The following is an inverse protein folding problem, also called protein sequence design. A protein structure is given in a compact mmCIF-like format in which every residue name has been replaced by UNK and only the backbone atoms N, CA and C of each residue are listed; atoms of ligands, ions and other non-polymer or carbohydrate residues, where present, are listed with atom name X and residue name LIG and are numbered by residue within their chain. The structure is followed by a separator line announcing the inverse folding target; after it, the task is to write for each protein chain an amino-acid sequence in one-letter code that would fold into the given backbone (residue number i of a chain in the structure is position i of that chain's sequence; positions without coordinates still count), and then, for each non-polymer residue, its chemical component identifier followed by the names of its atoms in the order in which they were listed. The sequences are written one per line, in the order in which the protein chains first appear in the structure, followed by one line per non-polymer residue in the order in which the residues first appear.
data_IF_055469206886
#
_entry.id   IF_055469206886
#
_cell.length_a   1.000
_cell.length_b   1.000
_cell.length_c   1.000
_cell.angle_alpha   90.00
_cell.angle_beta   90.00
_cell.angle_gamma   90.00
#
_symmetry.space_group_name_H-M   'P 1'
#
loop_
_entity.id
_entity.type
_entity.pdbx_description
1 polymer ?
#
# COMPACT_ATOMS: atom_id res chain seq x y z
N UNK A 1 -1.09 13.18 11.54
CA UNK A 1 -2.04 13.49 10.49
C UNK A 1 -3.55 14.15 10.96
N UNK A 2 -3.69 15.15 10.39
CA UNK A 2 -4.70 16.21 10.94
C UNK A 2 -5.05 16.76 9.93
N UNK A 3 -6.26 17.41 9.83
CA UNK A 3 -7.11 18.40 8.41
C UNK A 3 -6.12 19.67 7.94
N UNK A 4 -5.58 19.69 8.71
CA UNK A 4 -4.02 21.22 8.66
C UNK A 4 -2.80 20.58 7.97
N UNK A 5 -2.56 19.05 8.11
CA UNK A 5 -1.55 18.90 7.32
C UNK A 5 -1.99 18.19 6.33
N UNK A 6 -3.16 17.96 6.14
CA UNK A 6 -3.72 17.55 4.88
C UNK A 6 -4.32 18.77 3.86
N UNK A 7 -4.36 19.79 4.04
CA UNK A 7 -5.15 21.23 3.59
C UNK A 7 -4.09 22.13 3.09
N UNK A 8 -2.71 21.82 3.77
CA UNK A 8 -1.80 22.56 3.24
C UNK A 8 -1.07 21.94 2.17
N UNK A 9 -0.84 23.00 1.26
CA UNK A 9 -0.04 22.79 0.06
C UNK A 9 1.56 22.50 -0.10
N UNK A 10 2.28 22.98 1.16
CA UNK A 10 3.56 22.45 1.12
C UNK A 10 3.49 21.25 2.01
N UNK A 11 3.15 20.84 2.48
CA UNK A 11 2.67 19.72 3.51
C UNK A 11 2.78 18.35 2.09
N UNK A 12 1.49 18.88 1.33
CA UNK A 12 1.02 17.88 -0.23
C UNK A 12 2.71 17.83 -0.77
N UNK A 13 3.03 18.86 -0.88
CA UNK A 13 4.43 18.81 -2.00
C UNK A 13 5.45 18.25 -1.50
N UNK A 14 5.95 18.62 -0.23
CA UNK A 14 6.98 17.56 0.48
C UNK A 14 6.57 16.15 0.65
N UNK A 15 5.24 15.67 0.74
CA UNK A 15 4.96 13.95 0.81
C UNK A 15 4.93 13.64 -0.37
N UNK A 16 4.55 14.36 -1.40
CA UNK A 16 4.80 14.06 -2.97
C UNK A 16 5.66 13.62 -3.16
N UNK A 17 7.22 14.34 -3.24
CA UNK A 17 8.50 14.07 -3.34
C UNK A 17 8.57 13.35 -2.39
N UNK A 18 8.87 13.13 -1.22
CA UNK A 18 8.96 11.98 -0.42
C UNK A 18 8.46 10.46 -0.89
N UNK A 19 7.62 10.86 -1.45
CA UNK A 19 6.69 9.24 -1.76
C UNK A 19 7.12 8.80 -3.06
N UNK A 20 6.96 10.07 -4.01
CA UNK A 20 6.83 9.83 -5.45
C UNK A 20 8.32 10.02 -6.34
N UNK A 21 9.30 10.74 -5.62
CA UNK A 21 10.60 10.65 -6.42
C UNK A 21 11.39 10.06 -5.57
N UNK A 22 11.40 10.69 -4.14
CA UNK A 22 12.75 9.77 -3.53
C UNK A 22 12.30 8.37 -2.69
N UNK A 23 10.78 7.84 -3.25
CA UNK A 23 10.47 6.14 -2.83
C UNK A 23 10.87 6.26 -1.20
N UNK A 24 10.49 7.35 -0.16
CA UNK A 24 11.29 7.04 1.00
C UNK A 24 10.08 6.28 1.87
N UNK A 25 10.12 5.54 2.76
CA UNK A 25 9.54 4.83 3.71
C UNK A 25 8.83 6.46 4.09
N UNK A 26 7.24 5.93 4.50
CA UNK A 26 6.43 6.50 5.85
C UNK A 26 5.43 6.15 6.10
N UNK A 27 5.46 6.41 7.99
CA UNK A 27 4.61 5.71 8.54
C UNK A 27 3.14 7.22 9.36
N UNK A 28 2.20 7.13 8.51
CA UNK A 28 1.42 7.51 9.51
C UNK A 28 0.63 7.49 10.53
N UNK A 29 0.98 8.86 11.25
CA UNK A 29 0.46 8.99 12.25
C UNK A 29 -0.82 9.91 12.61
N UNK A 30 -1.62 9.40 13.14
CA UNK A 30 -2.73 10.24 13.32
C UNK A 30 -3.10 10.50 14.97
N UNK A 31 -3.17 11.76 15.23
CA UNK A 31 -3.31 12.56 16.20
C UNK A 31 -5.04 13.09 16.89
N UNK A 32 -5.80 13.41 15.68
CA UNK A 32 -6.81 13.84 16.06
C UNK A 32 -7.69 12.62 15.62
N UNK A 33 -8.73 11.73 17.01
CA UNK A 33 -9.56 10.94 16.90
C UNK A 33 -10.68 10.59 15.24
N UNK A 34 -11.40 11.71 15.07
CA UNK A 34 -12.27 11.63 13.97
C UNK A 34 -11.39 11.80 12.47
N UNK A 35 -10.64 12.40 12.53
CA UNK A 35 -9.59 12.61 11.22
C UNK A 35 -9.55 11.02 10.60
N UNK A 36 -9.79 11.35 9.43
CA UNK A 36 -9.85 10.38 8.28
C UNK A 36 -8.99 10.93 7.17
N UNK A 37 -8.27 10.53 6.78
CA UNK A 37 -7.21 11.59 5.62
C UNK A 37 -8.05 10.53 4.31
N UNK A 38 -8.36 11.70 3.58
CA UNK A 38 -9.17 11.98 2.30
C UNK A 38 -8.16 12.10 1.21
N UNK A 39 -8.99 12.45 -0.36
CA UNK A 39 -8.41 13.12 -1.27
C UNK A 39 -6.77 12.50 -1.29
N UNK A 40 -6.34 13.62 -2.08
CA UNK A 40 -4.20 12.78 -2.14
C UNK A 40 -3.73 12.44 -0.79
N UNK A 41 -3.81 12.70 0.58
CA UNK A 41 -3.62 12.21 1.40
C UNK A 41 -3.88 10.74 1.44
N UNK A 42 -5.00 10.55 1.41
CA UNK A 42 -5.83 9.49 1.51
C UNK A 42 -5.28 8.30 0.88
N UNK A 43 -5.11 8.62 -0.57
CA UNK A 43 -4.12 7.70 -1.95
C UNK A 43 -2.75 7.23 -1.46
N UNK A 44 -2.43 8.48 -0.89
CA UNK A 44 -0.32 8.00 -0.78
C UNK A 44 -0.99 7.11 0.12
N UNK A 45 -1.09 7.08 1.35
CA UNK A 45 -0.92 6.57 2.72
C UNK A 45 -1.72 5.35 3.18
N UNK A 46 -2.82 4.57 1.63
CA UNK A 46 -3.34 3.16 1.70
C UNK A 46 -2.16 2.15 1.74
N UNK A 47 -2.19 1.50 2.18
CA UNK A 47 -1.22 0.16 2.42
C UNK A 47 -0.52 0.38 3.48
N UNK A 48 0.72 1.25 3.65
CA UNK A 48 1.45 1.41 5.25
C UNK A 48 0.67 1.24 6.12
N UNK A 49 0.80 0.54 7.54
CA UNK A 49 0.50 0.34 8.72
C UNK A 49 0.35 2.05 9.26
N UNK A 50 -0.36 2.26 10.32
CA UNK A 50 -0.59 3.85 10.52
C UNK A 50 -0.74 3.65 12.11
N UNK A 51 -0.55 4.40 12.70
CA UNK A 51 -0.64 4.62 14.45
C UNK A 51 -1.68 5.40 14.70
N UNK A 52 -2.73 5.39 15.79
CA UNK A 52 -3.46 6.68 16.17
C UNK A 52 -3.06 6.88 17.81
N UNK A 53 -2.87 7.79 18.04
CA UNK A 53 -2.33 8.24 19.48
C UNK A 53 -3.76 8.76 20.74
N UNK A 54 -4.67 7.66 20.21
CA UNK A 54 -5.86 8.24 21.23
C UNK A 54 -6.42 6.76 21.59
N UNK A 55 -6.40 5.74 20.96
CA UNK A 55 -6.89 4.78 21.21
C UNK A 55 -6.45 3.93 22.42
N UNK A 56 -5.37 3.81 22.67
CA UNK A 56 -4.29 3.61 23.87
C UNK A 56 -3.43 4.22 24.91
N UNK A 57 -3.13 4.03 25.81
CA UNK A 57 -2.35 4.98 26.46
C UNK A 57 -0.83 5.40 25.72
N UNK A 58 -0.41 6.62 25.87
CA UNK A 58 0.25 7.59 25.32
C UNK A 58 1.41 6.34 25.02
N UNK A 59 2.34 5.68 25.57
CA UNK A 59 3.10 4.97 26.28
C UNK A 59 2.74 3.50 25.68
N UNK A 60 2.46 3.03 25.64
CA UNK A 60 1.57 1.62 24.81
C UNK A 60 1.60 2.28 23.27
N UNK A 61 1.18 3.34 23.05
CA UNK A 61 1.04 4.26 21.85
C UNK A 61 2.60 4.07 20.92
N UNK A 62 3.14 4.73 21.73
CA UNK A 62 4.44 4.75 21.36
C UNK A 62 5.75 3.18 21.66
N UNK A 63 5.39 2.47 22.42
CA UNK A 63 5.66 1.44 22.17
C UNK A 63 5.36 0.31 21.15
N UNK A 64 4.00 0.96 20.42
CA UNK A 64 3.36 0.14 19.27
C UNK A 64 4.64 0.66 18.26
N UNK A 65 4.65 2.15 17.88
CA UNK A 65 5.30 2.79 16.93
C UNK A 65 6.64 2.58 16.96
N UNK A 66 7.52 2.39 17.97
CA UNK A 66 8.65 1.57 17.73
C UNK A 66 8.41 -0.05 17.40
N UNK A 67 7.74 -0.63 17.67
CA UNK A 67 7.78 -1.84 16.99
C UNK A 67 7.45 -2.03 15.44
N UNK A 68 6.51 -0.79 14.87
CA UNK A 68 6.34 -1.00 13.80
C UNK A 68 7.86 -0.30 12.45
N UNK A 69 8.92 0.96 13.44
CA UNK A 69 9.93 1.07 12.76
C UNK A 69 10.93 0.11 12.93
N UNK A 70 10.46 -1.08 14.17
CA UNK A 70 11.80 -2.04 14.22
C UNK A 70 11.08 -3.03 12.79
N UNK A 71 10.09 -3.54 12.58
CA UNK A 71 9.73 -4.48 11.37
C UNK A 71 9.59 -3.44 10.45
N UNK A 72 9.58 -2.62 10.10
CA UNK A 72 9.74 -1.68 8.85
C UNK A 72 11.02 -1.85 8.28
N UNK A 73 12.37 -1.41 9.70
CA UNK A 73 13.86 -2.26 9.50
C UNK A 73 14.10 -3.40 9.04
N UNK A 74 13.76 -4.16 9.68
CA UNK A 74 13.40 -6.01 9.31
C UNK A 74 13.29 -5.97 7.62
N UNK A 75 12.10 -5.95 7.08
CA UNK A 75 11.79 -5.50 5.91
C UNK A 75 12.77 -4.69 4.70
N UNK A 76 13.60 -4.07 4.99
CA UNK A 76 14.30 -3.37 4.72
C UNK A 76 15.59 -3.98 4.08
N UNK A 77 15.96 -5.53 5.05
CA UNK A 77 17.59 -6.27 5.36
C UNK A 77 16.94 -6.95 4.37
N UNK A 78 15.71 -7.93 4.17
CA UNK A 78 14.70 -8.53 3.05
C UNK A 78 14.86 -8.48 1.69
N UNK A 79 14.64 -7.13 1.59
CA UNK A 79 14.20 -6.51 0.17
C UNK A 79 15.63 -6.33 -0.36
N UNK A 80 16.92 -5.97 0.88
CA UNK A 80 18.40 -5.62 -0.04
C UNK A 80 19.18 -7.28 -0.26
N UNK A 81 18.45 -7.79 0.17
CA UNK A 81 19.33 -9.38 -0.47
C UNK A 81 18.80 -10.16 -1.93
N UNK A 82 17.66 -9.31 -2.33
CA UNK A 82 17.26 -10.43 -3.65
C UNK A 82 17.70 -9.22 -5.13
N UNK A 83 18.67 -8.65 -4.86
CA UNK A 83 18.97 -7.96 -6.16
C UNK A 83 20.58 -7.94 -6.37
N UNK A 84 20.81 -9.01 -7.33
CA UNK A 84 22.03 -9.22 -8.02
C UNK A 84 22.59 -8.36 -8.72
N UNK A 85 23.65 -7.59 -8.82
CA UNK A 85 24.44 -6.18 -9.45
C UNK A 85 23.82 -6.86 -11.43
N UNK A 86 23.68 -5.46 -11.92
CA UNK A 86 25.29 -5.12 -12.78
C UNK A 86 25.37 -3.97 -12.72
N UNK A 87 26.55 -3.26 -12.67
CA UNK A 87 27.57 -1.79 -13.65
C UNK A 87 27.65 -0.67 -13.15
N UNK A 88 28.50 -0.50 -12.06
CA UNK A 88 29.38 0.85 -11.95
C UNK A 88 29.80 0.81 -13.02
N UNK A 89 30.03 2.43 -13.45
CA UNK A 89 30.68 3.11 -14.48
C UNK A 89 32.18 3.63 -13.59
N UNK A 90 33.32 3.83 -13.39
CA UNK A 90 33.86 4.64 -12.45
C UNK A 90 34.60 5.15 -13.53
N UNK A 91 35.75 6.38 -13.33
CA UNK A 91 36.82 6.05 -12.02
C UNK A 91 37.20 7.44 -11.47
N UNK A 92 38.76 7.60 -11.15
CA UNK A 92 39.61 6.76 -10.62
C UNK A 92 39.83 7.15 -9.23
N UNK A 93 40.72 5.94 -8.45
CA UNK A 93 41.60 5.83 -7.60
C UNK A 93 42.13 7.12 -6.42
N UNK A 94 42.32 6.22 -5.22
CA UNK A 94 43.32 5.50 -4.57
C UNK A 94 43.38 4.68 -3.38
N UNK A 95 44.47 4.14 -2.97
CA UNK A 95 44.69 2.96 -2.68
C UNK A 95 44.72 2.55 -0.97
N UNK A 96 44.28 1.79 -0.48
CA UNK A 96 45.08 1.61 0.59
C UNK A 96 44.80 -0.52 1.21
N UNK A 97 45.43 -1.19 1.52
CA UNK A 97 45.66 -2.35 1.50
C UNK A 97 45.28 -3.45 2.98
N UNK A 98 44.94 -4.70 3.03
CA UNK A 98 45.08 -5.31 3.94
C UNK A 98 44.01 -5.21 5.05
N UNK A 99 43.24 -6.56 5.10
CA UNK A 99 43.29 -7.31 6.59
C UNK A 99 42.55 -8.75 5.97
N UNK A 100 42.67 -9.90 6.32
CA UNK A 100 42.78 -10.92 6.18
C UNK A 100 41.36 -11.72 7.29
N UNK A 101 41.01 -12.86 6.69
CA UNK A 101 40.26 -13.63 7.38
C UNK A 101 39.42 -13.08 8.11
N UNK A 102 37.93 -14.33 8.13
CA UNK A 102 37.39 -15.51 8.78
C UNK A 102 36.38 -15.77 7.98
N UNK A 103 36.57 -17.43 7.80
CA UNK A 103 35.38 -18.07 6.90
C UNK A 103 34.38 -18.19 8.27
N UNK A 104 33.01 -18.97 7.89
CA UNK A 104 32.10 -19.84 8.25
C UNK A 104 31.87 -20.25 9.83
N UNK A 105 31.22 -20.31 10.35
CA UNK A 105 30.33 -21.15 10.85
C UNK A 105 28.74 -21.16 10.53
N UNK A 106 27.86 -22.62 10.39
CA UNK A 106 26.43 -22.22 10.45
C UNK A 106 25.68 -23.00 11.46
N UNK A 107 24.33 -22.50 10.97
CA UNK A 107 23.04 -23.23 12.05
C UNK A 107 21.70 -22.26 12.12
N UNK A 108 21.19 -22.51 11.06
CA UNK A 108 19.88 -23.30 11.15
C UNK A 108 18.93 -22.66 12.31
N UNK A 109 17.66 -22.31 12.26
CA UNK A 109 16.73 -22.74 12.35
C UNK A 109 15.46 -21.89 12.05
N UNK A 110 14.24 -22.82 11.12
CA UNK A 110 13.01 -22.73 10.51
C UNK A 110 12.27 -22.33 10.89
N UNK A 111 11.95 -21.19 10.77
CA UNK A 111 9.96 -20.66 11.13
C UNK A 111 9.54 -20.22 9.94
N UNK A 112 8.79 -20.96 8.88
CA UNK A 112 7.38 -20.56 8.32
C UNK A 112 7.17 -19.44 8.10
N UNK A 113 7.61 -18.90 6.44
CA UNK A 113 6.93 -17.52 6.43
C UNK A 113 5.88 -18.10 4.78
N UNK A 114 4.60 -18.29 5.23
CA UNK A 114 3.44 -18.27 4.47
C UNK A 114 3.75 -17.86 3.01
N UNK A 115 4.37 -18.34 2.07
CA UNK A 115 4.28 -17.83 0.77
C UNK A 115 3.35 -17.87 0.00
N UNK A 116 2.26 -16.45 0.08
CA UNK A 116 1.12 -16.16 -1.01
C UNK A 116 1.97 -16.54 -2.13
N UNK A 117 0.81 -17.46 -2.56
CA UNK A 117 1.59 -17.56 -4.18
C UNK A 117 0.62 -17.18 -4.87
N UNK A 118 1.18 -15.77 -5.44
CA UNK A 118 0.41 -14.65 -6.34
C UNK A 118 0.02 -14.44 -7.77
N UNK A 119 -0.24 -16.01 -8.02
CA UNK A 119 -0.64 -16.52 -9.54
C UNK A 119 -1.24 -15.61 -10.26
N UNK A 120 -2.05 -14.82 -9.67
CA UNK A 120 -2.58 -13.62 -10.68
C UNK A 120 -1.49 -12.18 -10.82
N UNK A 121 -0.14 -12.19 -10.00
CA UNK A 121 0.37 -11.05 -10.53
C UNK A 121 1.23 -11.08 -11.59
N UNK A 122 1.06 -12.54 -12.30
CA UNK A 122 1.65 -12.33 -13.75
C UNK A 122 0.86 -12.41 -15.05
N UNK A 123 -0.43 -12.42 -14.45
CA UNK A 123 -1.30 -11.98 -15.45
C UNK A 123 -2.32 -10.90 -15.73
N UNK A 124 -1.78 -9.75 -17.01
CA UNK A 124 -2.51 -8.73 -16.78
C UNK A 124 -3.78 -8.30 -16.46
N UNK A 125 -4.17 -7.06 -15.77
CA UNK A 125 -5.47 -7.09 -14.70
C UNK A 125 -6.93 -7.51 -15.90
N UNK A 126 -6.38 -7.09 -17.35
CA UNK A 126 -7.39 -7.61 -18.44
C UNK A 126 -8.29 -8.69 -18.25
N UNK A 127 -7.21 -10.09 -18.07
CA UNK A 127 -6.90 -10.44 -17.93
C UNK A 127 -7.63 -11.98 -16.87
N UNK A 128 -7.80 -10.59 -15.73
CA UNK A 128 -8.47 -11.47 -14.42
C UNK A 128 -9.83 -11.99 -14.33
N UNK A 129 -9.78 -12.98 -14.00
CA UNK A 129 -11.22 -13.70 -13.71
C UNK A 129 -12.10 -13.15 -11.85
N UNK A 130 -13.06 -13.61 -11.62
CA UNK A 130 -13.69 -13.49 -10.31
C UNK A 130 -12.37 -14.26 -9.33
N UNK A 131 -12.08 -15.31 -9.10
CA UNK A 131 -11.11 -15.79 -8.32
C UNK A 131 -9.68 -14.83 -8.15
N UNK A 132 -8.96 -14.54 -9.59
CA UNK A 132 -8.18 -13.85 -9.29
C UNK A 132 -8.27 -12.51 -8.69
N UNK A 133 -9.60 -11.74 -8.90
CA UNK A 133 -10.04 -10.37 -8.05
C UNK A 133 -10.42 -10.81 -6.78
N UNK A 134 -11.15 -11.54 -6.39
CA UNK A 134 -11.04 -12.47 -5.05
C UNK A 134 -10.07 -12.02 -4.21
N UNK A 135 -8.85 -12.96 -4.67
CA UNK A 135 -7.80 -12.99 -4.49
C UNK A 135 -6.61 -12.15 -4.27
N UNK A 136 -7.16 -10.76 -5.16
CA UNK A 136 -6.42 -9.71 -4.90
C UNK A 136 -6.78 -8.91 -3.94
N UNK A 137 -7.86 -8.53 -3.59
CA UNK A 137 -8.57 -7.61 -2.81
C UNK A 137 -8.14 -8.66 -1.55
N UNK A 138 -8.52 -9.73 -0.82
CA UNK A 138 -8.32 -10.63 0.24
C UNK A 138 -6.38 -10.35 0.74
N UNK A 139 -5.71 -10.56 -0.61
CA UNK A 139 -4.17 -10.00 -0.41
C UNK A 139 -3.88 -8.39 0.05
N UNK A 140 -5.17 -7.52 -0.57
CA UNK A 140 -5.13 -6.15 0.14
C UNK A 140 -5.82 -5.71 1.38
N UNK A 141 -6.58 -6.83 2.08
CA UNK A 141 -6.95 -6.99 3.37
C UNK A 141 -8.91 -6.40 2.74
N UNK A 142 -9.08 -6.36 1.92
CA UNK A 142 -10.90 -5.53 1.68
C UNK A 142 -11.87 -6.75 1.75
N UNK A 143 -12.95 -6.03 2.72
CA UNK A 143 -14.02 -6.87 2.73
C UNK A 143 -14.37 -7.60 1.65
N UNK A 144 -14.59 -9.24 1.31
CA UNK A 144 -15.06 -9.77 0.46
C UNK A 144 -16.63 -9.56 0.40
N UNK A 145 -17.51 -8.80 1.50
CA UNK A 145 -19.04 -8.21 1.03
C UNK A 145 -18.90 -7.61 -0.09
N UNK A 146 -17.92 -6.26 0.54
CA UNK A 146 -17.50 -5.26 -0.44
C UNK A 146 -17.55 -5.63 -1.98
N UNK A 147 -17.10 -6.62 -2.39
CA UNK A 147 -16.40 -6.78 -3.41
C UNK A 147 -18.30 -7.62 -4.24
N UNK A 148 -19.06 -8.63 -3.52
CA UNK A 148 -19.68 -9.40 -3.69
C UNK A 148 -20.99 -7.80 -4.07
N UNK A 149 -21.06 -6.73 -3.95
CA UNK A 149 -22.03 -5.44 -4.05
C UNK A 149 -21.81 -5.18 -5.32
N UNK A 150 -20.48 -5.06 -5.98
CA UNK A 150 -20.01 -4.67 -7.71
C UNK A 150 -20.54 -6.07 -8.78
N UNK A 151 -20.42 -7.15 -8.16
CA UNK A 151 -20.27 -8.48 -8.83
C UNK A 151 -19.43 -8.48 -10.07
N UNK A 152 -18.02 -7.78 -9.42
CA UNK A 152 -16.74 -8.02 -10.66
C UNK A 152 -16.66 -9.22 -11.19
N UNK A 153 -17.25 -9.65 -12.59
CA UNK A 153 -16.70 -10.74 -13.34
C UNK A 153 -15.19 -11.14 -13.90
N UNK A 154 -14.93 -10.03 -14.61
CA UNK A 154 -13.58 -9.58 -15.26
C UNK A 154 -12.59 -8.76 -14.96
N UNK A 155 -11.55 -8.31 -14.72
CA UNK A 155 -10.80 -7.50 -14.25
C UNK A 155 -10.97 -6.27 -15.04
N UNK A 156 -11.19 -6.26 -16.76
CA UNK A 156 -12.05 -5.29 -17.19
C UNK A 156 -13.24 -4.35 -16.47
N UNK A 157 -14.07 -5.16 -15.61
CA UNK A 157 -15.05 -4.62 -14.85
C UNK A 157 -14.30 -3.72 -13.89
N UNK A 158 -12.89 -4.05 -12.87
CA UNK A 158 -12.56 -3.28 -12.22
C UNK A 158 -11.69 -1.94 -12.77
N UNK A 159 -11.50 -2.15 -14.06
CA UNK A 159 -10.33 -0.80 -14.67
C UNK A 159 -11.63 -0.18 -14.86
N UNK A 160 -12.82 -0.76 -15.83
CA UNK A 160 -13.97 0.44 -16.02
C UNK A 160 -14.07 1.14 -14.95
N UNK A 161 -14.39 0.87 -13.29
CA UNK A 161 -14.81 0.89 -12.72
C UNK A 161 -13.65 1.61 -12.07
N UNK A 162 -12.89 1.96 -11.76
CA UNK A 162 -11.66 2.82 -11.66
C UNK A 162 -11.67 3.93 -12.56
N UNK A 163 -11.89 3.69 -13.57
CA UNK A 163 -12.10 4.89 -14.71
C UNK A 163 -13.62 5.95 -14.46
N UNK A 164 -15.05 5.24 -13.79
CA UNK A 164 -15.77 5.68 -13.41
C UNK A 164 -15.72 6.23 -11.90
N UNK A 165 -14.75 5.70 -10.89
CA UNK A 165 -14.46 6.48 -10.04
C UNK A 165 -14.41 8.07 -9.71
N UNK A 166 -15.25 9.00 -9.53
CA UNK A 166 -14.65 10.31 -9.47
C UNK A 166 -14.30 10.68 -8.48
N UNK A 167 -13.30 11.66 -8.85
CA UNK A 167 -12.78 12.48 -7.37
C UNK A 167 -13.50 12.20 -6.48
N UNK A 168 -14.70 12.57 -6.44
CA UNK A 168 -15.43 12.60 -5.14
C UNK A 168 -16.53 11.68 -4.81
N UNK A 169 -15.88 10.22 -4.14
CA UNK A 169 -15.89 8.73 -3.89
C UNK A 169 -17.02 9.07 -2.72
N UNK A 170 -17.11 10.48 -2.38
CA UNK A 170 -18.44 10.53 -1.19
C UNK A 170 -19.60 10.30 -1.82
N UNK A 171 -20.14 10.41 -2.94
CA UNK A 171 -21.19 10.08 -3.42
C UNK A 171 -20.90 8.58 -3.44
N UNK A 172 -20.40 7.97 -4.12
CA UNK A 172 -20.62 6.52 -4.19
C UNK A 172 -20.44 5.45 -2.96
N UNK A 173 -19.67 6.50 -2.16
CA UNK A 173 -19.95 5.79 -0.75
C UNK A 173 -21.18 5.70 -0.15
N UNK A 174 -21.42 6.70 -0.30
CA UNK A 174 -22.93 6.91 -0.10
C UNK A 174 -24.05 5.93 -0.24
N UNK A 175 -23.93 5.90 -1.36
CA UNK A 175 -24.66 4.71 -2.74
C UNK A 175 -24.29 2.88 -2.17
N UNK A 176 -23.19 3.10 -1.22
CA UNK A 176 -22.34 1.47 -1.28
C UNK A 176 -22.95 1.42 -0.41
N UNK A 177 -22.29 2.30 1.03
CA UNK A 177 -22.79 2.21 2.50
C UNK A 177 -24.61 1.70 2.90
N UNK A 178 -25.66 2.49 2.01
CA UNK A 178 -26.93 1.77 2.33
C UNK A 178 -27.05 0.23 1.64
N UNK A 179 -26.81 0.36 0.12
CA UNK A 179 -26.44 -1.13 -0.48
C UNK A 179 -25.83 -2.40 0.79
N UNK A 180 -25.12 -1.81 1.65
CA UNK A 180 -23.91 -2.72 2.21
C UNK A 180 -24.92 -3.17 3.63
N UNK A 181 -25.47 -2.43 4.28
CA UNK A 181 -25.70 -2.20 5.00
C UNK A 181 -27.51 -3.18 5.07
N UNK A 182 -28.28 -2.85 3.99
CA UNK A 182 -29.33 -3.55 3.59
C UNK A 182 -29.21 -5.27 3.45
N UNK A 183 -27.58 -5.35 2.65
CA UNK A 183 -27.64 -7.12 1.83
C UNK A 183 -26.89 -7.37 3.43
N UNK A 184 -26.20 -6.99 4.04
CA UNK A 184 -25.45 -7.40 5.18
C UNK A 184 -25.69 -7.35 6.99
N UNK A 185 -26.58 -6.53 7.27
CA UNK A 185 -27.47 -6.30 8.38
C UNK A 185 -25.93 -5.36 9.09
N UNK A 186 -25.03 -4.61 8.81
CA UNK A 186 -24.10 -4.37 9.25
C UNK A 186 -23.30 -2.75 8.60
N UNK A 187 -22.57 -2.10 9.17
CA UNK A 187 -22.14 -0.49 8.35
C UNK A 187 -20.79 -0.29 7.63
N UNK A 188 -20.93 -0.37 6.34
CA UNK A 188 -19.82 -0.19 6.05
C UNK A 188 -19.24 0.91 6.56
N UNK A 189 -17.71 1.06 6.84
CA UNK A 189 -16.91 2.34 7.37
C UNK A 189 -16.55 2.85 6.65
N UNK A 190 -16.32 4.04 6.63
CA UNK A 190 -15.94 5.04 5.73
C UNK A 190 -14.40 4.35 5.20
N UNK A 191 -13.17 4.23 6.01
CA UNK A 191 -12.08 3.54 6.26
C UNK A 191 -12.19 2.36 4.95
N UNK A 192 -12.64 1.80 5.50
CA UNK A 192 -13.00 0.11 5.03
C UNK A 192 -13.10 0.55 3.13
N UNK A 193 -14.10 1.37 2.88
CA UNK A 193 -14.27 1.94 1.62
C UNK A 193 -13.32 2.61 0.74
N UNK A 194 -12.23 3.58 1.71
CA UNK A 194 -11.75 3.97 1.12
C UNK A 194 -10.27 2.82 0.82
N UNK A 195 -10.27 2.04 1.56
CA UNK A 195 -8.51 0.72 1.21
C UNK A 195 -9.48 0.18 0.39
N UNK A 196 -10.49 0.57 -0.18
CA UNK A 196 -10.86 -0.29 -1.40
C UNK A 196 -10.90 0.38 -2.51
N UNK A 197 -11.10 1.53 -2.59
CA UNK A 197 -10.75 2.53 -3.80
C UNK A 197 -8.99 3.37 -3.14
N UNK A 198 -8.63 2.61 -2.58
CA UNK A 198 -7.30 2.77 -2.34
C UNK A 198 -6.29 1.55 -3.45
N UNK A 199 -7.20 0.40 -3.35
CA UNK A 199 -6.65 -0.74 -4.27
C UNK A 199 -7.18 -1.07 -5.56
N UNK A 200 -8.48 -0.73 -5.75
CA UNK A 200 -9.03 0.13 -7.25
C UNK A 200 -7.73 0.82 -7.89
N UNK A 201 -7.18 1.65 -7.43
CA UNK A 201 -6.80 2.88 -7.98
C UNK A 201 -5.07 2.61 -8.31
N UNK A 202 -4.58 1.21 -7.57
CA UNK A 202 -2.92 0.70 -7.56
C UNK A 202 -3.24 -0.03 -8.57
N UNK A 203 -4.72 -0.76 -9.01
CA UNK A 203 -4.68 -1.37 -10.92
C UNK A 203 -3.86 -1.05 -11.91
N UNK A 204 -2.40 -1.50 -11.61
CA UNK A 204 -1.89 -1.07 -13.55
C UNK A 204 -2.28 -1.50 -14.34
N UNK A 205 -2.77 -0.66 -15.43
CA UNK A 205 -3.44 -1.11 -17.08
C UNK A 205 -2.00 -1.02 -17.25
N UNK A 206 -2.06 -2.12 -18.45
CA UNK A 206 -0.76 -3.11 -19.19
C UNK A 206 -1.05 -1.45 -20.63
N UNK A 207 -1.85 -0.78 -20.27
CA UNK A 207 -1.63 0.25 -21.70
C UNK A 207 -1.66 1.65 -20.70
N UNK A 208 -0.89 1.69 -19.91
CA UNK A 208 -0.33 2.60 -19.30
C UNK A 208 1.73 3.31 -19.95
N UNK A 209 1.88 2.40 -20.43
CA UNK A 209 3.40 2.26 -20.98
C UNK A 209 3.07 2.89 -22.66
N UNK A 210 3.10 4.17 -23.07
CA UNK A 210 3.36 4.48 -24.28
C UNK A 210 1.79 5.46 -24.97
N UNK A 211 1.79 6.37 -24.54
CA UNK A 211 1.46 7.72 -25.83
C UNK A 211 2.63 8.52 -25.94
N UNK A 212 3.74 8.20 -26.74
CA UNK A 212 4.84 9.55 -26.76
C UNK A 212 3.74 9.78 -27.79
N UNK A 213 3.25 11.11 -28.26
CA UNK A 213 2.79 11.37 -29.75
C UNK A 213 3.70 11.59 -30.08
N UNK A 214 4.26 11.56 -31.36
CA UNK A 214 4.95 11.84 -32.43
C UNK A 214 4.37 12.95 -33.00
#
# INVERSE_FOLDING_TARGET
MSKDYQDSKSCRQEVMYAKDVLKKRFIPIYVKKDFVATSWLGVRIVGPQYIRFEKKSFDDTIEEVIKLIIEDKKQQKSDKNKVTEPSTTSPPIIDNKSIEDIKNETKSTEDNHIKSNRNYSKIPVEQWKKENIAQYFDDNYIHQELIDLYDFRHGIDLLLYRQCLRPDWQIEYNAISERYEEKYNTKLYRDQFVRFVGAVHRLESSNSKSCIIS
#
